data_IF_598508453922
#
_entry.id   IF_598508453922
#
_cell.length_a   1.000
_cell.length_b   1.000
_cell.length_c   1.000
_cell.angle_alpha   90.00
_cell.angle_beta   90.00
_cell.angle_gamma   90.00
#
_symmetry.space_group_name_H-M   'P 1'
#
loop_
_entity.id
_entity.type
_entity.pdbx_description
1 polymer ?
#
# COMPACT_ATOMS: atom_id res chain seq x y z
N UNK A 1 -25.39 47.17 -34.70
CA UNK A 1 -27.07 47.45 -35.14
C UNK A 1 -27.91 48.17 -34.03
N UNK A 2 -28.25 49.49 -34.44
CA UNK A 2 -28.09 50.52 -33.08
C UNK A 2 -29.23 50.57 -32.30
N UNK A 3 -29.53 51.06 -31.47
CA UNK A 3 -30.72 51.74 -30.87
C UNK A 3 -31.81 52.17 -31.86
N UNK A 4 -33.53 51.93 -30.75
CA UNK A 4 -33.82 53.41 -30.60
C UNK A 4 -34.36 52.99 -29.42
N UNK A 5 -34.00 53.19 -27.92
CA UNK A 5 -34.57 54.74 -27.28
C UNK A 5 -35.88 55.05 -27.73
N UNK A 6 -37.49 54.37 -26.98
CA UNK A 6 -38.83 55.49 -27.22
C UNK A 6 -38.85 56.22 -25.90
N UNK A 7 -38.84 57.12 -25.84
CA UNK A 7 -39.38 57.96 -24.83
C UNK A 7 -40.84 57.85 -24.48
N UNK A 8 -41.86 57.22 -23.73
CA UNK A 8 -43.62 58.13 -23.87
C UNK A 8 -44.11 56.99 -22.35
N UNK A 9 -43.29 57.07 -21.12
CA UNK A 9 -44.61 57.42 -20.18
C UNK A 9 -45.30 58.35 -20.05
N UNK A 10 -46.80 58.61 -20.91
CA UNK A 10 -47.50 59.31 -20.68
C UNK A 10 -48.46 59.55 -19.43
N UNK A 11 -47.72 60.42 -18.93
CA UNK A 11 -48.90 60.83 -17.09
C UNK A 11 -50.17 61.09 -17.82
N UNK A 12 -51.17 60.39 -17.88
CA UNK A 12 -52.66 60.87 -18.37
C UNK A 12 -52.43 61.50 -17.05
N UNK A 13 -52.90 62.87 -16.98
CA UNK A 13 -54.01 63.52 -16.33
C UNK A 13 -55.32 63.54 -16.72
N UNK A 14 -56.12 62.20 -16.62
CA UNK A 14 -57.32 62.52 -16.34
C UNK A 14 -58.10 62.81 -15.26
N UNK A 15 -58.54 64.09 -15.21
CA UNK A 15 -59.73 64.73 -14.10
C UNK A 15 -60.84 63.86 -14.14
N UNK A 16 -61.48 62.98 -13.09
CA UNK A 16 -62.56 62.04 -12.28
C UNK A 16 -62.14 62.28 -10.89
N UNK A 17 -63.31 63.18 -10.20
CA UNK A 17 -63.43 63.34 -9.53
C UNK A 17 -63.55 62.16 -8.58
N UNK A 18 -63.17 61.39 -7.28
CA UNK A 18 -63.32 60.37 -6.62
C UNK A 18 -62.02 60.05 -5.84
N UNK A 19 -61.94 60.05 -4.98
CA UNK A 19 -61.27 59.75 -3.56
C UNK A 19 -60.02 59.18 -4.09
N UNK A 20 -58.71 59.78 -3.74
CA UNK A 20 -56.89 58.65 -3.96
C UNK A 20 -55.74 59.71 -3.48
N UNK A 21 -56.32 61.06 -3.22
CA UNK A 21 -55.34 61.98 -2.65
C UNK A 21 -54.04 60.95 -1.03
N UNK A 22 -55.12 60.37 -0.24
CA UNK A 22 -54.58 60.13 0.32
C UNK A 22 -53.48 58.75 0.14
N UNK A 23 -53.81 58.20 -1.10
CA UNK A 23 -53.10 56.69 -1.34
C UNK A 23 -51.42 56.80 -1.29
N UNK A 24 -50.94 57.72 -2.58
CA UNK A 24 -50.41 58.23 -2.78
C UNK A 24 -48.44 58.53 -1.47
N UNK A 25 -48.74 58.72 -0.42
CA UNK A 25 -48.50 58.60 0.71
C UNK A 25 -48.20 57.84 1.51
N UNK A 26 -49.01 57.00 1.38
CA UNK A 26 -49.28 55.81 2.18
C UNK A 26 -48.27 54.63 0.85
N UNK A 27 -48.55 53.93 -0.10
CA UNK A 27 -47.81 53.45 -0.85
C UNK A 27 -46.17 53.72 -0.47
N UNK A 28 -45.99 55.21 -0.82
CA UNK A 28 -44.80 55.45 -0.95
C UNK A 28 -44.07 55.35 0.26
N UNK A 29 -44.63 55.86 1.41
CA UNK A 29 -44.58 55.43 2.74
C UNK A 29 -43.57 53.74 2.82
N UNK A 30 -44.55 52.79 2.69
CA UNK A 30 -44.40 51.44 2.85
C UNK A 30 -43.65 50.99 2.29
N UNK A 31 -43.39 51.50 1.07
CA UNK A 31 -42.30 51.29 -0.35
C UNK A 31 -40.77 51.13 0.85
N UNK A 32 -40.54 53.24 0.94
CA UNK A 32 -39.23 53.19 1.74
C UNK A 32 -38.86 52.46 3.35
N UNK A 33 -40.27 52.21 4.17
CA UNK A 33 -39.61 51.49 5.44
C UNK A 33 -39.29 50.17 4.44
N UNK A 34 -39.71 49.30 3.73
CA UNK A 34 -39.68 48.23 3.27
C UNK A 34 -38.13 48.26 3.05
N UNK A 35 -37.72 49.13 1.82
CA UNK A 35 -36.34 49.30 1.40
C UNK A 35 -35.21 49.46 2.41
N UNK A 36 -35.63 50.13 3.51
CA UNK A 36 -34.90 50.52 5.03
C UNK A 36 -34.77 48.98 5.52
N UNK A 37 -35.65 48.12 5.55
CA UNK A 37 -35.77 47.17 6.52
C UNK A 37 -34.81 46.11 5.56
N UNK A 38 -34.91 46.23 4.45
CA UNK A 38 -34.60 45.03 3.17
C UNK A 38 -33.07 45.34 3.45
N UNK A 39 -32.45 46.35 3.37
CA UNK A 39 -31.41 47.10 3.40
C UNK A 39 -30.70 46.48 5.06
N UNK A 40 -31.27 46.86 5.81
CA UNK A 40 -30.67 46.10 7.55
C UNK A 40 -31.05 44.60 7.41
N UNK A 41 -31.83 44.16 6.92
CA UNK A 41 -31.78 42.72 7.23
C UNK A 41 -30.34 41.82 5.82
N UNK A 42 -30.22 42.53 5.08
CA UNK A 42 -29.12 42.13 4.43
C UNK A 42 -27.86 42.38 4.32
N UNK A 43 -27.40 43.52 5.24
CA UNK A 43 -26.43 44.20 6.21
C UNK A 43 -25.26 43.50 6.09
N UNK A 44 -24.23 43.71 5.06
CA UNK A 44 -23.02 42.98 5.41
C UNK A 44 -21.91 44.40 5.88
N UNK A 45 -21.23 44.00 6.53
CA UNK A 45 -20.34 44.52 7.64
C UNK A 45 -18.92 45.35 5.83
N UNK A 46 -19.21 44.55 5.61
CA UNK A 46 -17.88 45.18 4.36
C UNK A 46 -18.52 46.14 3.72
N UNK A 47 -20.04 46.29 3.98
CA UNK A 47 -20.61 47.61 2.90
C UNK A 47 -21.26 48.77 3.93
N UNK A 48 -20.98 48.87 5.10
CA UNK A 48 -21.30 49.14 6.63
C UNK A 48 -21.74 50.63 6.14
N UNK A 49 -20.77 51.51 5.70
CA UNK A 49 -21.02 52.72 4.85
C UNK A 49 -21.94 53.24 4.23
N UNK A 50 -21.89 52.32 2.69
CA UNK A 50 -22.81 52.31 2.00
C UNK A 50 -24.35 52.17 2.04
N UNK A 51 -24.19 51.31 3.27
CA UNK A 51 -25.60 50.83 3.87
C UNK A 51 -26.48 52.21 4.84
N UNK A 52 -25.30 52.70 5.37
CA UNK A 52 -25.31 53.69 6.51
C UNK A 52 -26.03 55.10 5.56
N UNK A 53 -25.61 55.73 4.28
CA UNK A 53 -25.99 56.43 3.50
C UNK A 53 -27.13 56.03 2.86
N UNK A 54 -27.77 54.63 2.39
CA UNK A 54 -28.19 54.72 1.43
C UNK A 54 -29.96 54.89 2.23
N UNK A 55 -29.47 53.99 3.52
CA UNK A 55 -30.69 54.35 4.79
C UNK A 55 -31.23 55.61 5.34
N UNK A 56 -30.01 56.90 5.39
CA UNK A 56 -29.96 58.33 5.84
C UNK A 56 -31.12 59.01 4.41
N UNK A 57 -30.89 58.65 3.21
CA UNK A 57 -31.63 58.78 1.94
C UNK A 57 -32.78 58.54 2.26
N UNK A 58 -33.31 57.10 2.11
CA UNK A 58 -34.31 56.81 2.71
C UNK A 58 -35.54 57.46 3.63
N UNK A 59 -34.86 57.62 4.71
CA UNK A 59 -34.94 58.65 5.91
C UNK A 59 -35.48 60.11 5.50
N UNK A 60 -34.33 60.81 4.79
CA UNK A 60 -34.70 61.93 4.35
C UNK A 60 -35.59 62.16 3.17
N UNK A 61 -36.08 60.79 2.20
CA UNK A 61 -37.34 61.32 1.64
C UNK A 61 -38.37 61.13 2.79
N UNK A 62 -38.72 59.61 3.67
CA UNK A 62 -40.08 60.00 4.80
C UNK A 62 -39.99 61.13 4.84
N UNK A 63 -38.78 61.65 6.06
CA UNK A 63 -39.15 63.39 6.44
C UNK A 63 -40.05 64.31 5.62
N UNK A 64 -39.25 64.51 4.02
CA UNK A 64 -39.79 65.24 3.21
C UNK A 64 -41.10 64.91 2.92
N UNK A 65 -41.73 63.87 3.14
CA UNK A 65 -42.88 63.34 3.00
C UNK A 65 -44.02 63.81 4.50
N UNK A 66 -43.33 64.34 5.08
CA UNK A 66 -44.33 64.69 6.41
C UNK A 66 -44.56 63.85 7.74
N UNK A 67 -43.53 62.22 7.40
CA UNK A 67 -43.61 61.14 7.85
C UNK A 67 -42.81 61.66 9.06
N UNK A 68 -43.57 61.24 10.30
CA UNK A 68 -42.15 61.19 11.91
C UNK A 68 -41.55 59.54 11.41
N UNK A 69 -40.60 60.19 11.44
CA UNK A 69 -39.51 59.01 11.16
C UNK A 69 -38.29 58.88 12.51
N UNK A 70 -38.85 59.31 13.70
CA UNK A 70 -38.00 59.49 15.36
C UNK A 70 -37.69 57.95 15.23
N UNK A 71 -38.96 57.38 15.66
CA UNK A 71 -38.69 55.69 16.19
C UNK A 71 -38.28 54.96 14.96
N UNK A 72 -38.55 55.53 13.83
CA UNK A 72 -37.09 54.41 13.24
C UNK A 72 -35.76 54.63 12.97
N UNK A 73 -35.38 56.19 12.94
CA UNK A 73 -34.00 56.54 12.96
C UNK A 73 -33.29 56.20 14.54
N UNK A 74 -34.54 55.91 15.72
CA UNK A 74 -33.92 55.35 17.01
C UNK A 74 -32.92 54.03 16.51
N UNK A 75 -34.65 52.92 16.11
CA UNK A 75 -34.22 51.85 15.58
C UNK A 75 -32.98 51.60 15.37
N UNK A 76 -33.07 52.22 13.76
CA UNK A 76 -31.57 51.86 13.30
C UNK A 76 -30.27 52.41 13.35
N UNK A 77 -30.41 53.50 14.28
CA UNK A 77 -29.20 53.89 14.91
C UNK A 77 -28.64 53.12 15.84
N UNK A 78 -28.88 52.28 16.24
CA UNK A 78 -28.58 51.39 17.73
C UNK A 78 -27.67 49.76 16.93
N UNK A 79 -28.02 49.56 15.47
CA UNK A 79 -27.61 48.87 14.55
C UNK A 79 -26.29 49.45 14.47
N UNK A 80 -26.30 51.08 13.39
CA UNK A 80 -25.30 51.28 12.76
C UNK A 80 -23.76 51.43 13.43
N UNK A 81 -24.30 52.17 15.23
CA UNK A 81 -23.48 52.51 15.90
C UNK A 81 -22.62 50.85 16.50
N UNK A 82 -23.17 49.82 17.00
CA UNK A 82 -22.85 48.80 17.26
C UNK A 82 -22.17 48.11 15.51
N UNK A 83 -22.22 47.92 14.92
CA UNK A 83 -21.66 47.71 13.53
C UNK A 83 -20.44 49.03 13.27
N UNK A 84 -20.09 49.90 14.03
CA UNK A 84 -19.15 51.40 14.02
C UNK A 84 -18.51 50.69 15.15
N UNK A 85 -18.74 50.51 16.32
CA UNK A 85 -17.96 50.00 17.65
C UNK A 85 -17.27 48.82 17.09
N UNK A 86 -17.45 47.45 16.40
CA UNK A 86 -17.07 46.32 15.97
C UNK A 86 -16.04 46.75 14.53
N UNK A 87 -16.05 47.43 13.95
CA UNK A 87 -14.78 48.09 13.09
C UNK A 87 -14.17 48.91 13.41
N UNK A 88 -14.31 49.90 15.10
CA UNK A 88 -13.04 50.38 15.16
C UNK A 88 -12.25 49.13 16.36
N UNK A 89 -12.86 48.44 16.93
CA UNK A 89 -12.37 47.23 17.50
C UNK A 89 -11.15 46.37 16.68
N UNK A 90 -11.96 46.13 15.48
CA UNK A 90 -11.12 45.00 14.42
C UNK A 90 -10.15 46.16 14.21
N UNK A 91 -10.02 47.13 13.82
CA UNK A 91 -9.16 47.93 13.56
C UNK A 91 -8.31 47.81 14.82
N UNK A 92 -8.17 48.28 15.80
CA UNK A 92 -7.53 48.43 16.91
C UNK A 92 -6.52 47.33 16.95
N UNK A 93 -5.20 48.31 16.71
CA UNK A 93 -4.00 47.71 17.16
C UNK A 93 -3.96 46.81 18.13
N UNK A 94 -4.74 47.30 19.28
CA UNK A 94 -4.29 46.11 20.62
C UNK A 94 -5.34 44.63 20.18
N UNK A 95 -6.64 44.68 19.58
CA UNK A 95 -7.01 43.63 19.00
C UNK A 95 -6.05 42.50 18.02
N UNK A 96 -5.98 43.43 17.07
CA UNK A 96 -5.17 42.60 16.09
C UNK A 96 -3.82 42.16 16.55
N UNK A 97 -2.98 42.53 17.46
CA UNK A 97 -2.12 42.21 18.15
C UNK A 97 -2.32 40.86 18.83
N UNK A 98 -3.76 41.17 20.02
CA UNK A 98 -4.15 40.41 20.75
C UNK A 98 -4.82 38.86 20.01
N UNK A 99 -4.82 38.81 18.86
CA UNK A 99 -5.44 37.72 17.91
C UNK A 99 -4.09 37.14 17.22
N UNK A 100 -3.59 37.94 16.58
CA UNK A 100 -1.96 37.18 16.68
C UNK A 100 -1.44 36.44 17.45
N UNK A 101 -1.40 37.05 18.74
CA UNK A 101 -0.86 36.53 19.83
C UNK A 101 -1.48 34.63 20.15
N UNK A 102 -2.89 35.23 20.28
CA UNK A 102 -3.48 33.82 20.29
C UNK A 102 -3.17 32.82 19.09
N UNK A 103 -2.83 33.23 17.79
CA UNK A 103 -2.64 32.37 16.84
C UNK A 103 -1.56 31.77 16.60
N UNK A 104 0.12 32.81 16.82
CA UNK A 104 1.00 32.51 17.44
C UNK A 104 1.33 31.23 18.46
N UNK A 105 0.42 31.49 19.55
CA UNK A 105 0.47 29.73 20.37
C UNK A 105 -0.35 28.94 20.12
N UNK A 106 -1.46 28.71 19.32
CA UNK A 106 -2.24 27.81 19.05
C UNK A 106 -0.69 26.99 17.84
N UNK A 107 -0.35 27.97 16.69
CA UNK A 107 0.58 27.37 16.30
C UNK A 107 1.86 26.70 16.91
N UNK A 108 1.90 27.23 17.56
CA UNK A 108 3.52 26.59 18.36
C UNK A 108 2.82 25.17 19.01
N UNK A 109 1.68 24.85 19.99
CA UNK A 109 1.25 23.55 20.23
C UNK A 109 1.15 23.04 19.11
N UNK A 110 0.72 23.22 18.06
CA UNK A 110 1.03 22.26 16.82
C UNK A 110 2.25 21.85 15.99
N UNK A 111 3.14 23.01 16.16
CA UNK A 111 4.54 22.61 15.75
C UNK A 111 5.04 21.76 16.80
N UNK A 112 4.82 21.79 18.21
CA UNK A 112 5.40 20.86 18.96
C UNK A 112 4.83 19.50 19.19
N UNK A 113 3.39 19.40 19.24
CA UNK A 113 3.08 18.25 18.87
C UNK A 113 3.65 17.40 17.69
N UNK A 114 3.72 17.82 16.71
CA UNK A 114 4.15 17.55 15.29
C UNK A 114 5.71 16.92 15.47
N UNK A 115 6.46 17.84 16.00
CA UNK A 115 7.91 17.41 16.53
C UNK A 115 7.64 15.97 17.54
N UNK A 116 6.62 15.82 18.42
CA UNK A 116 6.96 14.91 19.50
C UNK A 116 6.44 13.62 18.70
N UNK A 117 5.37 13.63 17.80
CA UNK A 117 5.04 12.92 16.44
C UNK A 117 6.31 11.96 15.76
N UNK A 118 7.03 13.37 15.67
CA UNK A 118 8.19 13.11 14.61
C UNK A 118 9.27 12.31 15.33
N UNK A 119 9.60 12.45 16.16
CA UNK A 119 10.30 11.98 17.46
C UNK A 119 10.22 10.63 17.59
N UNK A 120 8.97 10.59 18.25
CA UNK A 120 8.38 9.36 18.16
C UNK A 120 8.58 7.49 17.00
N UNK A 121 8.06 8.63 15.87
CA UNK A 121 8.39 7.86 14.57
C UNK A 121 9.93 7.72 14.32
N UNK A 122 10.52 8.81 14.91
CA UNK A 122 12.13 8.50 14.37
C UNK A 122 12.78 7.62 15.16
N UNK A 123 12.75 7.25 16.69
CA UNK A 123 12.96 6.40 17.96
C UNK A 123 12.32 4.49 16.98
N UNK A 124 11.11 4.82 16.61
CA UNK A 124 10.52 3.89 16.55
C UNK A 124 11.68 3.23 15.21
N UNK A 125 11.59 4.11 14.14
CA UNK A 125 12.02 3.42 13.06
C UNK A 125 13.82 3.13 13.41
N UNK A 126 14.18 3.88 14.16
CA UNK A 126 15.37 3.54 14.09
C UNK A 126 15.29 1.54 15.32
N UNK A 127 14.78 1.13 16.10
CA UNK A 127 14.38 0.18 16.56
C UNK A 127 14.25 -0.87 15.20
N UNK A 128 13.64 -0.67 14.79
CA UNK A 128 12.58 -1.83 13.54
C UNK A 128 14.52 -1.92 12.71
N UNK A 129 14.70 -0.70 12.26
CA UNK A 129 15.90 -0.82 11.54
C UNK A 129 17.31 -1.69 12.53
N UNK A 130 17.67 -1.20 13.46
CA UNK A 130 18.68 -2.13 14.15
C UNK A 130 17.90 -4.15 14.10
N UNK A 131 16.77 -4.19 14.65
CA UNK A 131 16.23 -5.47 14.20
C UNK A 131 16.41 -6.30 13.12
N UNK A 132 15.89 -5.49 12.47
CA UNK A 132 16.27 -6.10 10.80
C UNK A 132 17.57 -5.97 10.61
N UNK A 133 18.34 -4.97 10.57
CA UNK A 133 19.72 -5.30 10.59
C UNK A 133 20.59 -6.34 11.31
N UNK A 134 19.99 -6.91 12.05
CA UNK A 134 20.88 -7.77 13.21
C UNK A 134 19.79 -9.28 12.63
N UNK A 135 18.45 -9.19 11.97
CA UNK A 135 18.04 -10.29 11.44
C UNK A 135 18.90 -10.84 9.98
N UNK A 136 18.93 -9.51 9.03
CA UNK A 136 20.06 -9.63 8.16
C UNK A 136 21.04 -10.11 8.42
N UNK A 137 22.22 -10.02 9.46
CA UNK A 137 23.19 -10.43 9.52
C UNK A 137 22.90 -11.62 10.17
N UNK A 138 22.04 -12.33 11.04
CA UNK A 138 21.85 -13.81 11.19
C UNK A 138 21.80 -14.26 9.66
N UNK A 139 21.25 -14.13 8.74
CA UNK A 139 20.63 -14.73 7.87
C UNK A 139 22.05 -14.98 6.63
N UNK A 140 22.57 -13.99 6.60
CA UNK A 140 23.96 -14.29 6.02
C UNK A 140 25.41 -15.00 6.54
N UNK A 141 25.18 -15.60 8.13
CA UNK A 141 25.82 -16.19 8.70
C UNK A 141 25.56 -17.94 8.36
N UNK A 142 23.70 -18.27 8.29
CA UNK A 142 23.14 -18.97 7.76
C UNK A 142 23.52 -19.28 6.37
N UNK A 143 23.60 -18.49 5.81
CA UNK A 143 24.01 -18.60 4.12
C UNK A 143 25.50 -19.40 4.16
N UNK A 144 26.08 -18.49 4.80
CA UNK A 144 27.31 -18.78 4.47
C UNK A 144 27.75 -20.15 5.44
N UNK A 145 27.12 -21.20 6.44
CA UNK A 145 27.64 -22.58 6.99
C UNK A 145 26.74 -23.16 5.84
N UNK A 146 25.58 -23.23 5.20
CA UNK A 146 24.89 -23.40 4.05
C UNK A 146 26.19 -23.71 2.89
N UNK A 147 26.66 -22.85 2.41
CA UNK A 147 27.69 -22.67 1.46
C UNK A 147 28.79 -23.26 1.60
N UNK A 148 29.22 -23.64 2.72
CA UNK A 148 30.44 -24.54 3.41
C UNK A 148 30.19 -26.00 3.33
N UNK A 149 28.62 -26.44 4.14
CA UNK A 149 28.07 -27.35 3.52
C UNK A 149 27.95 -28.32 2.18
N UNK A 150 27.63 -27.20 1.16
CA UNK A 150 27.06 -28.05 0.08
C UNK A 150 29.15 -28.17 -0.83
N UNK A 151 29.84 -27.05 -0.22
CA UNK A 151 30.99 -27.73 -0.65
C UNK A 151 31.44 -28.89 -0.37
N UNK A 152 31.65 -28.97 1.23
CA UNK A 152 31.93 -30.22 1.87
C UNK A 152 31.17 -31.71 0.90
N UNK A 153 29.67 -31.54 0.91
CA UNK A 153 28.73 -32.40 0.11
C UNK A 153 29.78 -32.56 -1.66
N UNK A 154 30.25 -31.20 -1.87
CA UNK A 154 30.11 -31.73 -3.38
C UNK A 154 31.50 -32.48 -3.34
N UNK A 155 32.23 -32.09 -1.91
CA UNK A 155 33.76 -32.99 -2.19
C UNK A 155 34.04 -34.52 -1.71
N UNK A 156 32.51 -34.63 -0.99
CA UNK A 156 32.27 -36.40 -0.57
C UNK A 156 31.55 -36.72 -1.57
N UNK A 157 30.43 -36.18 -2.86
CA UNK A 157 30.14 -37.02 -3.91
C UNK A 157 31.40 -37.31 -4.90
N UNK A 158 32.50 -36.34 -5.25
CA UNK A 158 33.48 -36.11 -5.75
C UNK A 158 34.28 -38.08 -5.87
N UNK A 159 34.43 -37.75 -4.11
CA UNK A 159 34.99 -39.11 -3.46
C UNK A 159 34.54 -40.56 -3.58
N UNK A 160 33.01 -40.24 -3.57
CA UNK A 160 32.36 -41.38 -3.53
C UNK A 160 31.88 -42.16 -5.39
N UNK A 161 31.97 -41.24 -6.17
CA UNK A 161 32.03 -41.66 -7.67
C UNK A 161 33.60 -42.32 -8.04
N UNK A 162 34.64 -41.81 -7.28
CA UNK A 162 35.72 -42.65 -7.71
C UNK A 162 35.61 -43.79 -7.24
N UNK A 163 35.47 -43.97 -5.91
CA UNK A 163 35.13 -45.31 -5.40
C UNK A 163 34.05 -46.60 -6.21
N UNK A 164 32.85 -45.88 -6.73
CA UNK A 164 32.67 -46.18 -7.53
C UNK A 164 32.89 -46.68 -8.62
N UNK A 165 33.74 -46.35 -9.53
CA UNK A 165 34.29 -46.58 -10.83
C UNK A 165 35.50 -47.09 -10.57
N UNK A 166 35.95 -47.23 -9.45
CA UNK A 166 36.88 -48.40 -9.03
C UNK A 166 36.45 -49.58 -8.68
N UNK A 167 35.43 -49.43 -8.13
CA UNK A 167 34.63 -50.92 -7.58
C UNK A 167 34.04 -51.33 -9.00
N UNK A 168 33.40 -50.45 -9.78
CA UNK A 168 33.04 -50.98 -11.29
C UNK A 168 34.53 -51.62 -11.80
N UNK A 169 35.37 -51.60 -11.86
CA UNK A 169 36.32 -51.96 -12.22
C UNK A 169 37.04 -53.11 -11.76
N UNK A 170 36.99 -53.12 -10.88
CA UNK A 170 37.29 -54.64 -10.16
C UNK A 170 36.28 -55.50 -10.27
N UNK A 171 34.63 -55.48 -10.27
CA UNK A 171 33.85 -56.32 -10.81
C UNK A 171 34.32 -56.67 -12.10
N UNK A 172 34.53 -55.62 -13.13
CA UNK A 172 34.65 -56.16 -14.69
C UNK A 172 35.66 -57.30 -14.25
N UNK A 173 36.96 -57.36 -13.81
CA UNK A 173 37.80 -57.85 -13.62
C UNK A 173 37.54 -59.55 -12.95
N UNK A 174 36.43 -59.58 -11.87
CA UNK A 174 36.01 -60.52 -11.57
C UNK A 174 35.31 -61.23 -11.98
N UNK A 175 34.50 -61.00 -13.21
CA UNK A 175 33.53 -61.35 -14.16
C UNK A 175 34.29 -62.08 -15.02
N UNK A 176 34.52 -63.27 -15.12
CA UNK A 176 35.52 -64.22 -16.07
C UNK A 176 34.97 -63.64 -17.32
N UNK A 177 35.28 -63.78 -18.52
CA UNK A 177 35.20 -63.65 -19.97
C UNK A 177 34.58 -65.02 -20.50
N UNK A 178 33.70 -64.90 -21.01
CA UNK A 178 32.79 -66.14 -21.97
C UNK A 178 33.77 -67.23 -22.44
N UNK A 179 35.21 -66.46 -22.98
CA UNK A 179 36.37 -67.45 -23.51
C UNK A 179 37.29 -67.74 -22.86
N UNK A 180 37.35 -67.14 -21.41
CA UNK A 180 37.92 -67.64 -20.33
C UNK A 180 37.67 -68.55 -19.59
N UNK A 181 36.19 -68.99 -19.65
CA UNK A 181 35.13 -70.31 -19.01
C UNK A 181 35.23 -70.79 -20.28
N UNK A 182 35.31 -70.47 -21.32
CA UNK A 182 35.21 -71.65 -22.42
C UNK A 182 36.47 -72.13 -22.70
N UNK A 183 37.10 -71.41 -22.27
CA UNK A 183 38.84 -72.51 -23.01
C UNK A 183 39.37 -73.25 -21.53
N UNK A 184 38.76 -72.78 -19.89
CA UNK A 184 38.49 -73.73 -19.06
C UNK A 184 37.89 -75.24 -18.75
N UNK A 185 36.76 -74.94 -19.74
CA UNK A 185 35.74 -76.34 -19.89
C UNK A 185 36.51 -76.73 -21.44
N UNK A 186 37.04 -76.76 -21.99
CA UNK A 186 37.69 -76.80 -23.18
C UNK A 186 38.72 -77.69 -22.15
N UNK A 187 39.70 -77.39 -21.61
CA UNK A 187 40.95 -77.61 -21.11
C UNK A 187 40.88 -78.55 -19.81
N UNK A 188 39.68 -78.66 -19.13
CA UNK A 188 38.65 -79.48 -18.37
C UNK A 188 38.48 -80.82 -19.21
N UNK A 189 37.55 -80.66 -20.21
CA UNK A 189 37.75 -81.95 -21.02
C UNK A 189 38.87 -82.16 -21.63
N UNK A 190 39.43 -81.64 -22.13
CA UNK A 190 41.28 -82.12 -22.74
C UNK A 190 41.53 -83.33 -21.32
N UNK A 191 41.94 -82.54 -20.26
CA UNK A 191 42.04 -83.37 -19.35
C UNK A 191 41.61 -84.41 -18.92
N UNK A 192 39.99 -84.51 -18.59
CA UNK A 192 39.10 -85.83 -18.50
C UNK A 192 39.70 -86.61 -19.45
N UNK A 193 39.55 -86.47 -20.98
CA UNK A 193 40.05 -87.19 -22.39
C UNK A 193 41.23 -88.24 -21.94
N UNK A 194 42.74 -87.16 -21.04
CA UNK A 194 43.47 -87.80 -21.00
C UNK A 194 43.83 -88.63 -19.92
N UNK A 195 42.78 -88.24 -19.01
CA UNK A 195 42.68 -89.46 -17.69
C UNK A 195 42.19 -90.63 -17.96
N UNK A 196 41.10 -90.52 -18.82
CA UNK A 196 40.55 -91.74 -19.62
C UNK A 196 41.40 -92.58 -20.46
N UNK A 197 41.58 -91.80 -20.92
CA UNK A 197 43.29 -92.69 -21.64
C UNK A 197 44.35 -93.13 -20.92
N UNK A 198 45.04 -92.28 -20.02
CA UNK A 198 45.82 -93.56 -18.77
C UNK A 198 45.36 -94.25 -18.23
N UNK A 199 43.73 -94.26 -18.06
CA UNK A 199 43.44 -95.13 -17.15
C UNK A 199 43.36 -96.24 -17.83
N UNK A 200 43.31 -96.19 -19.95
CA UNK A 200 42.86 -97.02 -20.41
C UNK A 200 44.70 -98.13 -20.68
N UNK A 201 45.96 -97.14 -20.60
CA UNK A 201 47.02 -97.86 -21.01
C UNK A 201 47.67 -98.29 -19.53
N UNK A 202 47.23 -98.01 -18.75
CA UNK A 202 48.08 -98.00 -17.29
C UNK A 202 47.41 -99.74 -17.30
N UNK A 203 48.75 -101.02 -16.49
CA UNK A 203 48.43 -102.53 -16.12
C UNK A 203 48.07 -102.38 -14.93
N UNK A 204 47.58 -101.21 -14.35
CA UNK A 204 47.15 -101.06 -13.20
C UNK A 204 45.49 -101.21 -13.20
N UNK A 205 44.99 -100.69 -14.10
CA UNK A 205 43.70 -100.11 -14.56
C UNK A 205 42.63 -100.95 -14.45
N UNK A 206 42.62 -102.44 -13.91
CA UNK A 206 41.86 -103.36 -13.91
C UNK A 206 41.51 -103.37 -12.88
N UNK A 207 42.11 -102.77 -11.57
CA UNK A 207 41.54 -102.77 -10.48
C UNK A 207 40.67 -101.54 -9.85
N UNK A 208 41.28 -100.16 -11.00
CA UNK A 208 40.39 -98.75 -10.77
C UNK A 208 39.06 -99.02 -12.01
N UNK A 209 39.31 -100.01 -12.45
CA UNK A 209 38.19 -99.79 -13.93
C UNK A 209 36.40 -100.91 -12.91
N UNK A 210 36.84 -101.54 -12.07
CA UNK A 210 36.36 -102.70 -11.35
C UNK A 210 35.74 -101.32 -9.85
N UNK A 211 36.46 -101.01 -9.98
CA UNK A 211 36.17 -99.78 -8.81
C UNK A 211 35.13 -98.80 -9.15
N UNK A 212 35.79 -98.41 -10.12
CA UNK A 212 34.96 -97.32 -11.24
C UNK A 212 33.57 -97.75 -11.44
N UNK A 213 33.23 -98.94 -11.70
CA UNK A 213 32.02 -99.97 -11.89
C UNK A 213 30.97 -100.39 -10.82
N UNK A 214 31.83 -100.46 -9.29
CA UNK A 214 31.61 -100.42 -8.59
C UNK A 214 30.60 -99.44 -7.57
N UNK A 215 31.44 -97.99 -7.96
CA UNK A 215 31.10 -96.71 -7.68
C UNK A 215 29.52 -96.65 -8.59
N UNK A 216 29.35 -96.80 -9.26
CA UNK A 216 28.73 -96.51 -10.42
C UNK A 216 27.10 -97.36 -10.40
N UNK A 217 27.30 -98.85 -9.96
CA UNK A 217 26.88 -99.83 -9.35
C UNK A 217 26.22 -99.09 -8.14
N UNK A 218 26.64 -98.87 -6.88
CA UNK A 218 26.27 -98.33 -5.91
C UNK A 218 25.81 -96.45 -5.90
N UNK A 219 26.11 -95.93 -7.31
CA UNK A 219 25.19 -94.65 -7.31
C UNK A 219 23.97 -94.87 -7.91
N UNK A 220 23.62 -95.58 -8.99
CA UNK A 220 22.19 -96.19 -9.15
C UNK A 220 21.51 -97.07 -7.76
N UNK A 221 21.69 -97.95 -6.59
CA UNK A 221 21.26 -97.80 -5.84
C UNK A 221 20.61 -96.82 -5.07
N UNK A 222 21.32 -95.55 -4.73
CA UNK A 222 21.30 -94.49 -4.30
C UNK A 222 20.24 -93.50 -5.26
N UNK A 223 20.12 -93.47 -6.29
CA UNK A 223 19.25 -92.66 -6.80
C UNK A 223 17.72 -93.72 -7.35
N UNK A 224 17.58 -94.34 -6.19
CA UNK A 224 15.78 -94.88 -6.64
C UNK A 224 15.65 -94.27 -4.65
#
# INVERSE_FOLDING_TARGET
>A
MDVPLDENVGIRLDSGTGDSQSEIPIVAKSFLIDRIMDTIKTFNRRKFRSAREEVSKYCQCLSSLGIDISELERRIKSIFDHAETIEELESSPNFISAVRLMNADENLALRKRKLASHISTKSFLFQVTGSVSLELQQTREKIKELEDSILHLKSTEAELTLRLEVADDSLKKLIPTKEELQKDVVDAEKEYAAAIEGCNDSKESTGLRELIELFEERRQIFEI
#
